data_IF_884922273972
#
_entry.id   IF_884922273972
#
_cell.length_a   1.000
_cell.length_b   1.000
_cell.length_c   1.000
_cell.angle_alpha   90.00
_cell.angle_beta   90.00
_cell.angle_gamma   90.00
#
_symmetry.space_group_name_H-M   'P 1'
#
loop_
_entity.id
_entity.type
_entity.pdbx_description
1 polymer ?
#
# COMPACT_ATOMS: atom_id res chain seq x y z
N UNK A 1 19.67 8.77 -51.66
CA UNK A 1 19.96 9.71 -50.82
C UNK A 1 18.87 9.39 -49.46
N UNK A 2 18.09 8.57 -49.47
CA UNK A 2 17.27 7.61 -48.48
C UNK A 2 18.65 6.86 -47.57
N UNK A 3 18.66 5.99 -48.01
CA UNK A 3 20.25 4.75 -47.49
C UNK A 3 20.91 5.78 -47.04
N UNK A 4 21.74 6.58 -46.95
CA UNK A 4 22.58 7.47 -46.41
C UNK A 4 21.93 8.26 -44.79
N UNK A 5 20.60 8.57 -45.12
CA UNK A 5 19.68 9.39 -43.71
C UNK A 5 19.89 8.06 -42.81
N UNK A 6 18.97 6.80 -43.52
CA UNK A 6 19.14 5.91 -42.75
C UNK A 6 20.01 5.53 -42.19
N UNK A 7 21.58 5.05 -42.46
CA UNK A 7 22.38 5.08 -41.43
C UNK A 7 22.66 6.18 -40.76
N UNK A 8 22.91 7.12 -40.99
CA UNK A 8 23.11 8.37 -40.14
C UNK A 8 22.17 8.38 -38.67
N UNK A 9 20.91 7.90 -39.18
CA UNK A 9 19.96 7.39 -38.26
C UNK A 9 20.42 6.60 -36.99
N UNK A 10 20.53 5.39 -37.62
CA UNK A 10 20.88 4.33 -37.11
C UNK A 10 22.24 4.21 -36.21
N UNK A 11 23.65 5.08 -36.40
CA UNK A 11 24.65 5.31 -35.77
C UNK A 11 24.69 6.50 -34.71
N UNK A 12 23.44 7.59 -35.08
CA UNK A 12 22.72 8.61 -34.06
C UNK A 12 22.05 7.68 -32.70
N UNK A 13 21.39 6.56 -32.86
CA UNK A 13 20.64 5.96 -32.10
C UNK A 13 21.67 4.68 -31.55
N UNK A 14 22.66 4.40 -32.09
CA UNK A 14 23.79 3.63 -31.60
C UNK A 14 24.79 4.39 -30.69
N UNK A 15 25.45 5.36 -30.50
CA UNK A 15 25.57 6.44 -29.97
C UNK A 15 24.75 6.73 -28.77
N UNK A 16 23.39 7.16 -28.91
CA UNK A 16 22.58 7.43 -27.63
C UNK A 16 22.37 5.87 -26.78
N UNK A 17 22.79 5.26 -27.46
CA UNK A 17 22.14 3.92 -26.47
C UNK A 17 23.28 3.30 -25.72
N UNK A 18 24.47 3.22 -26.45
CA UNK A 18 25.68 3.59 -25.52
C UNK A 18 26.22 4.33 -24.55
N UNK A 19 25.75 6.11 -24.79
CA UNK A 19 25.80 6.39 -24.06
C UNK A 19 24.93 6.49 -22.90
N UNK A 20 23.62 6.15 -22.87
CA UNK A 20 22.61 5.84 -22.27
C UNK A 20 23.52 4.23 -20.98
N UNK A 21 23.93 3.36 -21.69
CA UNK A 21 24.33 2.36 -20.78
C UNK A 21 25.62 2.90 -19.98
N UNK A 22 26.51 3.85 -20.81
CA UNK A 22 27.81 4.31 -19.77
C UNK A 22 27.37 4.92 -18.18
N UNK A 23 26.03 6.07 -18.61
CA UNK A 23 25.46 6.59 -18.07
C UNK A 23 24.57 5.81 -17.05
N UNK A 24 24.28 4.74 -17.16
CA UNK A 24 23.77 4.15 -16.27
C UNK A 24 24.08 3.06 -15.21
N UNK A 25 25.91 2.62 -15.88
CA UNK A 25 26.61 1.83 -14.98
C UNK A 25 27.44 3.03 -14.16
N UNK A 26 27.43 3.76 -14.22
CA UNK A 26 27.81 5.18 -13.65
C UNK A 26 26.88 5.65 -12.78
N UNK A 27 25.71 5.51 -12.53
CA UNK A 27 24.64 6.27 -12.06
C UNK A 27 24.69 5.41 -10.59
N UNK A 28 25.25 6.23 -9.94
CA UNK A 28 25.67 6.07 -8.41
C UNK A 28 24.26 7.19 -7.40
N UNK A 29 23.50 6.95 -6.97
CA UNK A 29 22.10 7.43 -6.51
C UNK A 29 23.13 8.37 -5.19
N UNK A 30 22.87 9.76 -5.37
CA UNK A 30 23.63 10.39 -3.87
C UNK A 30 22.61 9.80 -2.69
N UNK A 31 23.79 8.96 -1.96
CA UNK A 31 23.13 8.98 -0.67
C UNK A 31 23.11 9.65 0.59
N UNK A 32 21.53 10.20 0.85
CA UNK A 32 21.59 11.02 1.63
C UNK A 32 21.81 10.53 2.80
N UNK A 33 22.68 11.51 3.89
CA UNK A 33 22.59 10.75 5.24
C UNK A 33 21.68 11.52 5.78
N UNK A 34 20.95 9.90 6.27
CA UNK A 34 19.70 9.80 7.12
C UNK A 34 19.93 9.88 8.72
N UNK A 35 19.70 10.74 9.43
CA UNK A 35 20.14 10.24 11.07
C UNK A 35 19.19 8.81 11.09
N UNK A 36 19.62 7.98 11.57
CA UNK A 36 19.04 6.68 12.09
C UNK A 36 17.70 7.38 13.47
N UNK A 37 16.19 6.86 12.55
CA UNK A 37 15.08 7.14 13.53
C UNK A 37 15.60 6.67 14.76
N UNK A 38 14.83 6.63 15.57
CA UNK A 38 15.27 6.05 16.86
C UNK A 38 13.98 5.06 16.31
N UNK A 39 14.20 3.86 17.16
CA UNK A 39 13.00 2.50 17.79
C UNK A 39 11.89 3.06 18.39
N UNK A 40 10.84 2.99 17.44
CA UNK A 40 9.39 3.19 18.18
C UNK A 40 9.11 1.93 18.61
N UNK A 41 8.31 2.01 19.86
CA UNK A 41 8.15 0.50 20.32
C UNK A 41 7.07 0.40 19.75
N UNK A 42 6.89 -0.17 18.62
CA UNK A 42 5.32 -0.92 17.76
C UNK A 42 4.81 -2.37 18.46
N UNK A 43 3.72 -2.58 18.87
CA UNK A 43 3.31 -3.97 19.31
C UNK A 43 2.98 -4.94 17.69
N UNK A 44 4.51 -5.38 17.28
CA UNK A 44 4.43 -6.00 16.08
C UNK A 44 3.06 -7.35 16.23
N UNK A 45 3.23 -7.78 17.49
CA UNK A 45 1.93 -8.72 17.62
C UNK A 45 0.88 -8.58 16.78
N UNK A 46 0.38 -7.56 17.51
CA UNK A 46 -1.14 -6.74 16.88
C UNK A 46 -1.02 -6.55 15.33
N UNK A 47 0.44 -5.73 14.90
CA UNK A 47 0.27 -5.47 13.47
C UNK A 47 0.00 -6.74 12.53
N UNK A 48 0.42 -7.86 13.03
CA UNK A 48 1.10 -8.94 12.47
C UNK A 48 -0.64 -9.83 12.58
N UNK A 49 -1.26 -9.64 13.37
CA UNK A 49 -2.69 -10.25 13.96
C UNK A 49 -3.57 -9.48 12.84
N UNK A 50 -3.80 -8.21 12.79
CA UNK A 50 -4.54 -7.36 11.50
C UNK A 50 -4.01 -7.66 10.21
N UNK A 51 -3.10 -7.74 9.79
CA UNK A 51 -2.13 -7.79 8.43
C UNK A 51 -3.08 -8.85 8.04
N UNK A 52 -2.32 -10.51 8.72
CA UNK A 52 -3.20 -11.58 8.44
C UNK A 52 -4.59 -11.49 8.47
N UNK A 53 -5.52 -11.30 9.39
CA UNK A 53 -6.69 -10.32 9.26
C UNK A 53 -7.16 -9.79 8.12
N UNK A 54 -6.78 -9.40 7.55
CA UNK A 54 -6.77 -8.12 6.24
C UNK A 54 -6.55 -9.09 5.33
N UNK A 55 -5.73 -9.82 5.09
CA UNK A 55 -5.19 -10.76 3.66
C UNK A 55 -6.36 -12.50 3.57
N UNK A 56 -6.87 -12.56 4.73
CA UNK A 56 -8.27 -13.30 4.96
C UNK A 56 -9.99 -12.97 4.20
N UNK A 57 -9.50 -11.77 4.08
CA UNK A 57 -11.19 -11.04 3.49
C UNK A 57 -10.57 -10.81 1.89
N UNK A 58 -11.44 -11.38 1.06
CA UNK A 58 -10.50 -11.35 -0.06
C UNK A 58 -11.78 -10.26 -0.99
N UNK A 59 -10.52 -8.85 -0.59
CA UNK A 59 -11.37 -7.81 -1.50
C UNK A 59 -11.00 -7.50 -2.96
N UNK A 60 -11.38 -8.48 -3.70
CA UNK A 60 -10.95 -8.62 -5.20
C UNK A 60 -11.47 -8.13 -6.21
N UNK A 61 -11.06 -7.14 -6.67
CA UNK A 61 -11.66 -5.69 -7.83
C UNK A 61 -10.70 -6.94 -9.55
N UNK A 62 -12.31 -6.39 -10.17
CA UNK A 62 -12.43 -6.57 -11.47
C UNK A 62 -12.39 -5.17 -12.22
N UNK A 63 -12.12 -4.99 -13.35
CA UNK A 63 -12.69 -4.25 -14.74
C UNK A 63 -14.10 -3.89 -14.59
N UNK A 64 -14.93 -5.26 -14.24
CA UNK A 64 -16.09 -5.34 -14.51
C UNK A 64 -17.14 -5.09 -12.63
N UNK A 65 -17.47 -4.19 -12.88
CA UNK A 65 -17.66 -3.96 -11.42
C UNK A 65 -18.97 -4.91 -11.04
N UNK A 66 -19.74 -5.63 -12.14
CA UNK A 66 -20.49 -6.78 -11.94
C UNK A 66 -20.07 -8.14 -11.40
N UNK A 67 -18.60 -8.45 -11.49
CA UNK A 67 -17.90 -9.52 -11.41
C UNK A 67 -17.20 -9.02 -9.81
N UNK A 68 -17.59 -8.06 -8.96
CA UNK A 68 -16.89 -7.82 -7.88
C UNK A 68 -17.65 -7.80 -6.72
N UNK A 69 -17.14 -9.12 -5.77
CA UNK A 69 -18.11 -9.50 -4.79
C UNK A 69 -18.11 -7.90 -3.24
N UNK A 70 -18.90 -7.27 -3.68
CA UNK A 70 -19.04 -5.86 -2.87
C UNK A 70 -19.10 -6.51 -0.91
N UNK A 71 -19.72 -7.42 -0.79
CA UNK A 71 -19.53 -8.45 0.58
C UNK A 71 -18.42 -8.06 1.24
N UNK A 72 -17.32 -8.65 0.31
CA UNK A 72 -15.71 -9.00 0.83
C UNK A 72 -15.38 -7.44 1.47
N UNK A 73 -15.62 -6.30 0.83
CA UNK A 73 -15.40 -4.94 1.01
C UNK A 73 -16.35 -4.32 2.55
N UNK A 74 -17.51 -4.89 2.53
CA UNK A 74 -17.99 -4.25 3.77
C UNK A 74 -17.65 -5.40 4.90
N UNK A 75 -17.44 -6.53 4.68
CA UNK A 75 -16.66 -7.08 5.81
C UNK A 75 -15.47 -6.65 6.00
N UNK A 76 -14.76 -5.94 5.20
CA UNK A 76 -13.07 -5.64 5.21
C UNK A 76 -13.49 -3.85 6.31
N UNK A 77 -14.40 -3.26 5.94
CA UNK A 77 -14.91 -1.72 6.15
C UNK A 77 -15.14 -2.60 8.16
N UNK A 78 -15.86 -3.66 8.41
CA UNK A 78 -16.34 -4.51 9.65
C UNK A 78 -14.88 -4.13 10.20
N UNK A 79 -14.30 -5.03 10.03
CA UNK A 79 -13.01 -6.00 10.26
C UNK A 79 -12.17 -4.55 10.66
N UNK A 80 -12.08 -3.52 10.00
CA UNK A 80 -10.92 -2.27 10.47
C UNK A 80 -11.78 -1.70 11.22
N UNK A 81 -13.15 -1.26 11.65
CA UNK A 81 -13.53 -1.03 12.45
C UNK A 81 -13.53 -1.11 14.03
N UNK A 82 -13.52 -2.91 14.08
CA UNK A 82 -13.18 -3.84 15.22
C UNK A 82 -11.61 -3.80 15.48
N UNK A 83 -10.86 -3.50 14.52
CA UNK A 83 -9.34 -3.55 14.53
C UNK A 83 -9.25 -2.33 15.00
N UNK A 84 -9.58 -1.14 14.61
CA UNK A 84 -8.81 0.02 15.03
C UNK A 84 -10.10 1.44 15.74
N UNK A 85 -10.89 1.48 16.80
CA UNK A 85 -11.45 1.72 17.43
C UNK A 85 -12.06 2.91 17.93
N UNK A 86 -10.50 3.50 18.05
CA UNK A 86 -10.37 4.65 18.55
C UNK A 86 -9.37 5.25 17.24
N UNK A 87 -9.50 4.81 16.39
CA UNK A 87 -9.44 5.62 14.68
C UNK A 87 -11.30 6.15 14.41
N UNK A 88 -11.60 4.91 14.48
CA UNK A 88 -13.07 5.32 13.96
C UNK A 88 -14.28 6.14 14.91
N UNK A 89 -13.34 5.81 16.32
CA UNK A 89 -14.42 7.08 17.19
C UNK A 89 -13.78 8.55 16.81
N UNK A 90 -12.84 8.74 16.70
CA UNK A 90 -12.39 10.14 16.55
C UNK A 90 -12.05 10.84 15.41
N UNK A 91 -11.54 10.00 13.97
CA UNK A 91 -11.49 10.94 12.69
C UNK A 91 -12.95 10.36 12.06
N UNK A 92 -13.45 11.74 11.20
CA UNK A 92 -14.95 11.61 10.53
C UNK A 92 -14.26 10.52 9.54
N UNK A 93 -15.20 9.74 8.83
CA UNK A 93 -15.51 9.04 8.20
C UNK A 93 -16.40 8.96 6.98
N UNK A 94 -15.81 8.87 5.44
CA UNK A 94 -16.71 9.02 4.41
C UNK A 94 -16.74 8.57 3.73
N UNK A 95 -17.82 7.51 3.16
CA UNK A 95 -17.99 6.57 2.07
C UNK A 95 -18.02 7.07 0.80
N UNK A 96 -17.21 6.60 -0.44
CA UNK A 96 -17.01 7.23 -1.56
C UNK A 96 -17.44 6.18 -2.44
N UNK A 97 -18.95 6.39 -2.99
CA UNK A 97 -18.91 5.18 -4.05
C UNK A 97 -18.84 4.49 -3.41
N UNK A 98 -18.97 3.13 -3.66
CA UNK A 98 -18.91 1.69 -3.41
C UNK A 98 -18.11 1.12 -2.59
N UNK A 99 -16.66 1.91 -2.43
CA UNK A 99 -16.22 0.58 -1.13
C UNK A 99 -14.99 1.91 -0.52
N UNK A 100 -14.68 2.90 -1.22
CA UNK A 100 -13.84 3.92 -0.91
C UNK A 100 -14.30 4.36 0.57
N UNK A 101 -13.26 4.38 1.54
CA UNK A 101 -12.85 5.33 2.49
C UNK A 101 -12.01 6.92 2.56
N UNK A 102 -12.64 7.30 3.11
CA UNK A 102 -11.78 8.88 3.50
C UNK A 102 -11.90 8.80 4.64
N UNK A 103 -11.33 9.26 5.71
CA UNK A 103 -11.11 9.16 7.15
C UNK A 103 -10.04 10.95 6.98
N UNK A 104 -10.51 11.53 7.83
CA UNK A 104 -9.85 13.13 8.14
C UNK A 104 -10.03 13.30 9.48
N UNK A 105 -8.49 13.35 10.36
CA UNK A 105 -8.06 13.55 11.25
C UNK A 105 -7.93 15.02 11.05
N UNK A 106 -8.58 15.54 11.99
CA UNK A 106 -8.94 17.28 12.07
C UNK A 106 -7.46 17.56 13.18
N UNK A 107 -6.87 18.89 12.65
CA UNK A 107 -5.37 19.33 13.40
C UNK A 107 -6.10 20.25 14.06
N UNK A 108 -5.36 20.67 15.01
CA UNK A 108 -4.99 21.55 15.62
C UNK A 108 -5.05 23.58 15.18
N UNK A 109 -4.01 23.11 14.09
CA UNK A 109 -3.85 24.50 13.28
C UNK A 109 -4.62 24.65 11.73
N UNK A 110 -5.95 24.70 11.30
CA UNK A 110 -6.83 25.02 9.84
C UNK A 110 -5.96 25.69 9.15
N UNK A 111 -4.92 26.12 9.60
CA UNK A 111 -4.17 27.26 8.06
C UNK A 111 -2.63 26.35 7.95
N UNK A 112 -2.73 25.24 8.54
CA UNK A 112 -1.42 24.16 7.68
C UNK A 112 -2.19 23.49 6.74
N UNK A 113 -1.60 23.05 5.07
CA UNK A 113 -1.93 22.34 4.32
C UNK A 113 -1.60 20.65 5.07
N UNK A 114 -3.17 19.90 4.70
CA UNK A 114 -2.89 19.01 5.11
C UNK A 114 -2.09 17.76 4.47
N UNK A 115 -1.92 16.74 5.06
CA UNK A 115 -1.08 15.59 4.61
C UNK A 115 -2.34 14.65 4.24
N UNK A 116 -2.09 13.94 2.77
CA UNK A 116 -2.60 12.80 2.85
C UNK A 116 -1.88 11.95 2.48
N UNK A 117 -2.31 10.67 3.20
CA UNK A 117 -1.72 9.02 3.00
C UNK A 117 -2.64 7.67 2.75
N UNK A 118 -2.12 7.60 1.32
CA UNK A 118 -2.72 7.53 0.64
C UNK A 118 -2.64 5.47 0.39
N UNK A 119 -3.40 4.48 0.35
CA UNK A 119 -3.18 2.95 0.31
C UNK A 119 -4.75 2.24 -0.35
N UNK A 120 -4.64 1.30 -0.96
CA UNK A 120 -5.88 0.35 -1.45
C UNK A 120 -6.17 -0.55 -0.56
N UNK A 121 -7.14 -0.87 -0.74
CA UNK A 121 -7.63 -2.04 0.05
C UNK A 121 -8.60 -3.17 -0.71
N UNK A 122 -7.95 -2.94 -2.45
CA UNK A 122 -8.51 -4.10 -3.06
C UNK A 122 -7.22 -5.07 -3.59
N UNK A 123 -8.04 -6.29 -4.25
CA UNK A 123 -6.13 -6.74 -5.05
C UNK A 123 -6.67 -7.35 -6.31
N UNK A 124 -5.76 -7.89 -6.51
CA UNK A 124 -6.04 -8.34 -8.12
C UNK A 124 -6.12 -9.99 -8.02
N UNK A 125 -7.45 -10.54 -8.93
CA UNK A 125 -7.61 -11.81 -8.67
C UNK A 125 -6.31 -12.67 -8.74
N UNK A 126 -6.55 -14.26 -8.33
CA UNK A 126 -5.59 -15.10 -8.43
C UNK A 126 -6.05 -15.31 -9.89
N UNK A 127 -4.95 -16.03 -10.60
CA UNK A 127 -5.05 -16.75 -12.18
C UNK A 127 -5.57 -17.46 -12.08
N UNK A 128 -6.53 -17.60 -12.67
CA UNK A 128 -6.97 -19.23 -12.84
C UNK A 128 -6.02 -20.20 -13.24
N UNK A 129 -6.24 -21.41 -12.78
CA UNK A 129 -4.71 -22.47 -12.61
C UNK A 129 -3.83 -22.34 -12.30
N UNK A 130 -3.43 -21.62 -11.43
CA UNK A 130 -2.23 -20.96 -10.82
C UNK A 130 -2.75 -21.44 -9.28
N UNK A 131 -3.77 -21.95 -8.71
CA UNK A 131 -3.94 -21.45 -7.21
C UNK A 131 -2.88 -22.86 -6.40
N UNK A 132 -2.46 -24.15 -7.17
CA UNK A 132 -1.80 -25.24 -6.85
C UNK A 132 0.31 -24.04 -6.94
N UNK A 133 0.21 -23.25 -7.34
CA UNK A 133 1.71 -22.87 -7.31
C UNK A 133 1.72 -22.11 -5.81
N UNK A 134 0.91 -21.54 -5.40
CA UNK A 134 1.20 -21.03 -3.96
C UNK A 134 1.55 -22.01 -2.91
N UNK A 135 2.43 -21.40 -2.32
CA UNK A 135 2.89 -22.12 -1.10
C UNK A 135 2.21 -22.60 0.05
N UNK A 136 1.46 -21.29 0.22
CA UNK A 136 0.26 -20.93 0.87
C UNK A 136 -1.01 -21.02 0.18
N UNK A 137 -2.03 -21.04 1.04
CA UNK A 137 -3.53 -20.20 0.24
C UNK A 137 -3.65 -19.01 0.09
N UNK A 138 -3.53 -18.27 -1.00
CA UNK A 138 -3.99 -16.92 -1.48
C UNK A 138 -4.56 -16.36 -0.40
N UNK A 139 -5.42 -16.60 0.12
CA UNK A 139 -6.15 -16.04 1.22
C UNK A 139 -6.26 -16.16 2.97
N UNK A 140 -5.08 -16.73 2.81
CA UNK A 140 -5.26 -17.73 4.23
C UNK A 140 -4.33 -17.09 5.31
N UNK A 141 -3.82 -15.59 5.06
CA UNK A 141 -2.86 -14.62 6.03
C UNK A 141 -2.12 -15.58 6.51
N UNK A 142 -1.62 -16.73 6.05
CA UNK A 142 -0.45 -17.28 7.16
C UNK A 142 0.97 -16.52 7.47
N UNK A 143 0.89 -16.75 9.01
CA UNK A 143 1.99 -15.87 9.98
C UNK A 143 2.67 -17.22 10.17
N UNK A 144 4.34 -17.37 9.58
CA UNK A 144 5.57 -17.95 9.94
C UNK A 144 6.32 -17.98 11.08
N UNK A 145 6.04 -16.55 11.81
CA UNK A 145 6.29 -15.81 12.96
C UNK A 145 7.63 -14.87 12.05
N UNK A 146 7.79 -14.85 11.09
CA UNK A 146 8.82 -14.05 9.97
C UNK A 146 8.37 -13.92 8.90
N UNK A 147 7.72 -14.17 8.16
CA UNK A 147 6.39 -13.41 7.48
C UNK A 147 4.89 -13.63 7.31
N UNK A 148 4.48 -12.88 6.61
CA UNK A 148 2.98 -13.15 6.39
C UNK A 148 2.48 -13.78 5.13
N UNK A 149 2.27 -14.28 4.57
CA UNK A 149 2.26 -14.96 3.39
C UNK A 149 0.58 -14.67 2.98
N UNK A 150 0.06 -13.90 1.51
CA UNK A 150 -1.02 -14.45 0.68
C UNK A 150 -0.90 -12.94 -0.53
N UNK A 151 -1.77 -13.34 -0.98
CA UNK A 151 -2.69 -11.84 -2.08
C UNK A 151 -2.91 -10.53 -1.27
N UNK A 152 -2.08 -9.61 -1.53
CA UNK A 152 -2.13 -8.11 -1.04
C UNK A 152 -1.13 -8.18 0.07
N UNK A 153 -0.43 -9.17 0.58
CA UNK A 153 0.55 -9.08 1.83
C UNK A 153 1.51 -7.74 1.33
N UNK A 154 1.80 -7.79 0.47
CA UNK A 154 2.86 -6.46 0.05
C UNK A 154 2.02 -5.26 -0.48
N UNK A 155 0.97 -5.66 -1.80
CA UNK A 155 0.49 -5.12 -2.25
C UNK A 155 -1.08 -4.76 -2.08
N UNK A 156 -1.69 -4.22 -1.47
CA UNK A 156 -0.80 -3.58 -0.59
C UNK A 156 -1.61 -3.51 1.04
N UNK A 157 -1.83 -4.48 1.33
CA UNK A 157 -2.84 -4.29 2.44
C UNK A 157 -1.77 -4.11 3.85
N UNK A 158 -0.53 -4.57 3.76
CA UNK A 158 0.04 -3.96 4.77
C UNK A 158 0.50 -2.88 4.73
N UNK A 159 0.60 -1.47 3.61
CA UNK A 159 0.54 -0.03 3.82
C UNK A 159 -0.49 0.27 4.95
N UNK A 160 -1.71 0.05 4.19
CA UNK A 160 -3.20 -0.06 4.61
C UNK A 160 -3.44 -0.24 6.38
N UNK A 161 -2.37 -1.27 6.22
CA UNK A 161 -2.61 -1.63 8.02
C UNK A 161 -1.35 -0.94 8.95
N UNK A 162 -0.55 -0.86 8.12
CA UNK A 162 0.76 0.22 9.40
C UNK A 162 0.04 1.66 9.37
N UNK A 163 -0.55 2.26 8.74
CA UNK A 163 -0.71 3.52 8.58
C UNK A 163 -1.89 3.35 9.62
N UNK A 164 -3.04 2.65 9.78
CA UNK A 164 -4.22 2.40 10.51
C UNK A 164 -3.62 2.29 12.00
N UNK A 165 -2.59 1.33 12.01
CA UNK A 165 -2.02 1.11 13.23
C UNK A 165 -1.14 2.00 13.61
N UNK A 166 -0.77 3.13 13.28
CA UNK A 166 0.51 4.43 13.78
C UNK A 166 -1.26 5.23 14.36
N UNK A 167 -1.92 5.15 13.53
CA UNK A 167 -2.87 6.30 13.73
C UNK A 167 -3.44 5.78 15.50
N UNK A 168 -4.13 4.89 14.96
CA UNK A 168 -4.50 3.77 16.37
C UNK A 168 -3.68 4.10 17.48
N UNK A 169 -2.47 3.84 17.56
CA UNK A 169 -1.48 4.02 18.47
C UNK A 169 -0.96 5.41 19.06
N UNK A 170 -0.69 6.40 17.88
CA UNK A 170 -0.78 7.63 18.39
C UNK A 170 -2.05 8.37 18.66
N UNK A 171 -3.21 7.69 18.79
CA UNK A 171 -4.30 7.98 19.64
C UNK A 171 -4.98 7.52 20.81
N UNK A 172 -4.08 6.31 20.93
CA UNK A 172 -3.79 5.56 22.20
C UNK A 172 -2.83 6.43 23.04
N UNK A 173 -2.02 7.38 22.70
CA UNK A 173 -0.81 7.94 23.03
C UNK A 173 -1.91 9.52 23.78
N UNK A 174 -2.87 9.31 22.94
CA UNK A 174 -2.98 10.87 22.85
C UNK A 174 -2.68 12.30 22.22
N UNK A 175 -2.05 11.77 20.96
CA UNK A 175 -1.55 12.43 20.57
C UNK A 175 -2.56 13.33 19.54
N UNK A 176 -2.12 14.64 18.94
CA UNK A 176 -2.99 15.50 18.86
C UNK A 176 -2.33 15.83 17.56
N UNK A 177 -2.72 16.06 16.17
CA UNK A 177 -1.81 16.75 15.00
C UNK A 177 -2.09 17.99 15.20
N UNK A 178 -0.53 18.43 14.07
CA UNK A 178 -0.93 20.03 13.93
C UNK A 178 -2.07 20.35 12.68
N UNK A 179 -1.91 19.58 11.68
CA UNK A 179 -2.57 19.58 10.17
C UNK A 179 -3.39 18.43 10.33
N UNK A 180 -4.67 18.54 9.74
CA UNK A 180 -5.54 17.62 9.08
C UNK A 180 -4.55 16.61 8.11
#
# INVERSE_FOLDING_TARGET
MGLKILYGILIALGIFIVITLIRAIFFVPKKRETKPLEKENVDVERVAKHLSGAIQIPTVSYPEKDKVDWSQFEKFHKFLEESYPLLHKTLEREDIAEASLLYRWKGKNPDLEPIALLSHQDVVPIEPGTEGDWTHEPFSGYNDGEFIWGRGALDMKNHLICVMEAVETLLEEGYEPERD
#
